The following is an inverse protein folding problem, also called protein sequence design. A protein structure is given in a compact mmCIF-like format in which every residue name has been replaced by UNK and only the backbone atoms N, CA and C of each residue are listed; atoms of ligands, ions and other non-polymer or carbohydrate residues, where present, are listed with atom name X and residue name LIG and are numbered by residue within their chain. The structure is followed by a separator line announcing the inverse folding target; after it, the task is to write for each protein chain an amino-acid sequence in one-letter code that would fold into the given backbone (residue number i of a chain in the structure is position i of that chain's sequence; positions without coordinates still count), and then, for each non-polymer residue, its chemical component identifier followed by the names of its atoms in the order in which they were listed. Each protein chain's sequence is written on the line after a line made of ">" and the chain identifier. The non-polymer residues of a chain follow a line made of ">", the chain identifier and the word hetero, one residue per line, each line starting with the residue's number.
data_IF_145820545995
#
_entry.id   IF_145820545995
#
_cell.length_a   1.000
_cell.length_b   1.000
_cell.length_c   1.000
_cell.angle_alpha   90.00
_cell.angle_beta   90.00
_cell.angle_gamma   90.00
#
_symmetry.space_group_name_H-M   'P 1'
#
loop_
_entity.id
_entity.type
_entity.pdbx_description
1 polymer ?
#
# COMPACT_ATOMS: atom_id res chain seq x y z
N UNK A 1 -13.05 -9.71 21.44
CA UNK A 1 -11.95 -9.34 20.69
C UNK A 1 -11.62 -8.86 19.58
N UNK A 2 -10.36 -8.06 19.07
CA UNK A 2 -10.22 -7.20 18.51
C UNK A 2 -10.61 -8.11 16.73
N UNK A 3 -11.27 -7.47 16.24
CA UNK A 3 -11.33 -8.24 14.56
C UNK A 3 -10.16 -8.37 13.94
N UNK A 4 -9.92 -9.50 13.52
CA UNK A 4 -8.52 -9.35 12.81
C UNK A 4 -7.97 -9.22 11.77
N UNK A 5 -7.47 -8.02 11.26
CA UNK A 5 -7.51 -7.12 9.79
C UNK A 5 -7.50 -8.58 8.94
N UNK A 6 -8.43 -8.51 7.95
CA UNK A 6 -8.05 -9.00 6.93
C UNK A 6 -7.88 -8.18 5.51
N UNK A 7 -6.67 -8.50 4.43
CA UNK A 7 -6.17 -7.78 3.77
C UNK A 7 -7.14 -7.64 2.39
N UNK A 8 -7.38 -7.44 1.12
CA UNK A 8 -7.90 -8.10 -0.35
C UNK A 8 -6.31 -8.44 -0.55
N UNK A 9 -6.66 -9.50 -1.38
CA UNK A 9 -5.25 -10.38 -2.09
C UNK A 9 -4.52 -9.30 -3.08
N UNK A 10 -4.82 -7.94 -3.52
CA UNK A 10 -4.62 -6.61 -4.17
C UNK A 10 -4.71 -5.65 -3.35
N UNK A 11 -3.72 -4.78 -3.41
CA UNK A 11 -3.35 -3.77 -2.53
C UNK A 11 -2.68 -2.50 -3.24
N UNK A 12 -3.86 -1.91 -4.13
CA UNK A 12 -3.21 -0.74 -5.31
C UNK A 12 -2.73 0.41 -4.33
N UNK A 13 -1.54 1.13 -5.24
CA UNK A 13 -1.12 2.17 -4.25
C UNK A 13 -1.04 3.28 -5.96
N UNK A 14 -1.74 4.19 -5.34
CA UNK A 14 -1.96 5.14 -6.58
C UNK A 14 -0.44 6.08 -6.09
N UNK A 15 0.35 5.92 -7.18
CA UNK A 15 1.41 6.61 -6.58
C UNK A 15 1.32 8.13 -7.77
N UNK A 16 1.17 9.21 -7.22
CA UNK A 16 1.20 10.42 -7.87
C UNK A 16 2.41 10.78 -8.79
N UNK A 17 3.77 10.46 -7.91
CA UNK A 17 4.94 10.40 -9.12
C UNK A 17 5.35 9.64 -10.34
N UNK A 18 4.39 8.86 -10.31
CA UNK A 18 4.24 7.60 -11.35
C UNK A 18 3.89 8.51 -12.94
N UNK A 19 2.96 9.19 -12.64
CA UNK A 19 1.94 9.83 -13.71
C UNK A 19 3.06 10.91 -14.39
N UNK A 20 3.18 10.39 -15.35
CA UNK A 20 4.05 11.82 -16.05
C UNK A 20 3.55 13.28 -16.39
N UNK A 21 3.62 14.62 -16.57
CA UNK A 21 3.26 15.42 -16.86
C UNK A 21 2.76 15.18 -18.65
N UNK A 22 1.91 15.21 -19.04
CA UNK A 22 0.87 16.16 -18.24
C UNK A 22 -0.28 15.98 -17.26
N UNK A 23 -0.36 14.41 -17.59
CA UNK A 23 -1.10 13.48 -16.76
C UNK A 23 -1.46 13.55 -15.11
N UNK A 24 0.05 14.04 -14.32
CA UNK A 24 -0.51 14.69 -13.25
C UNK A 24 -1.79 15.36 -12.73
N UNK A 25 -2.87 15.32 -13.21
CA UNK A 25 -3.66 16.38 -13.07
C UNK A 25 -4.84 15.62 -12.08
N UNK A 26 -5.58 16.33 -11.02
CA UNK A 26 -6.32 15.97 -10.37
C UNK A 26 -7.78 15.03 -11.23
N UNK A 27 -7.64 15.41 -11.96
CA UNK A 27 -8.82 14.39 -13.32
C UNK A 27 -8.23 13.02 -13.18
N UNK A 28 -7.03 13.34 -13.59
CA UNK A 28 -6.09 11.86 -14.30
C UNK A 28 -6.30 10.99 -12.96
N UNK A 29 -5.60 11.66 -12.11
CA UNK A 29 -5.48 10.71 -10.57
C UNK A 29 -6.71 10.13 -9.65
N UNK A 30 -7.90 11.35 -10.51
CA UNK A 30 -9.07 10.75 -9.92
C UNK A 30 -10.23 9.89 -10.70
N UNK A 31 -9.79 9.37 -11.75
CA UNK A 31 -10.01 8.58 -12.76
C UNK A 31 -9.12 7.56 -12.62
N UNK A 32 -8.06 7.47 -12.64
CA UNK A 32 -7.19 5.96 -12.49
C UNK A 32 -7.62 5.69 -11.05
N UNK A 33 -8.05 6.32 -10.00
CA UNK A 33 -8.00 5.82 -9.37
C UNK A 33 -9.72 4.96 -9.08
N UNK A 34 -10.94 5.85 -9.85
CA UNK A 34 -12.17 5.42 -9.94
C UNK A 34 -12.07 3.77 -10.77
N UNK A 35 -11.25 3.40 -11.95
CA UNK A 35 -11.01 3.09 -12.56
C UNK A 35 -10.44 1.62 -11.94
N UNK A 36 -9.48 1.52 -10.87
CA UNK A 36 -8.63 0.71 -10.20
C UNK A 36 -10.24 0.14 -9.16
N UNK A 37 -11.33 0.74 -8.84
CA UNK A 37 -12.27 0.61 -7.74
C UNK A 37 -13.52 -0.22 -8.64
N UNK A 38 -13.52 0.02 -9.88
CA UNK A 38 -14.54 -0.53 -10.77
C UNK A 38 -13.63 -1.77 -11.12
N UNK A 39 -12.62 -2.11 -11.36
CA UNK A 39 -11.33 -3.28 -11.88
C UNK A 39 -11.83 -4.19 -10.62
N UNK A 40 -12.52 -3.75 -9.02
CA UNK A 40 -12.46 -4.76 -8.19
C UNK A 40 -11.74 -4.58 -6.75
N UNK A 41 -10.69 -3.41 -7.42
CA UNK A 41 -9.83 -2.78 -5.71
C UNK A 41 -10.82 -2.63 -4.53
N UNK A 42 -10.31 -3.04 -3.53
CA UNK A 42 -11.09 -2.68 -2.17
C UNK A 42 -10.03 -1.95 -1.01
N UNK A 43 -8.65 -1.94 -1.72
CA UNK A 43 -7.83 -1.21 -0.57
C UNK A 43 -6.89 -0.68 -1.44
N UNK A 44 -6.67 1.06 -1.44
CA UNK A 44 -5.69 1.83 -2.22
C UNK A 44 -4.79 2.43 -0.89
N UNK A 45 -4.05 2.50 -1.51
CA UNK A 45 -2.67 3.84 -0.69
C UNK A 45 -2.64 5.09 -1.88
N UNK A 46 -3.05 5.83 -1.05
CA UNK A 46 -2.97 6.95 -1.80
C UNK A 46 -0.87 7.82 -1.26
N UNK A 47 -0.22 8.01 -2.44
CA UNK A 47 1.07 8.28 -2.33
C UNK A 47 1.63 9.57 -3.32
N UNK A 48 1.94 10.51 -2.45
CA UNK A 48 2.13 11.75 -3.46
C UNK A 48 3.55 12.30 -2.34
N UNK A 49 4.79 11.73 -2.97
CA UNK A 49 6.03 12.22 -2.31
C UNK A 49 6.47 13.88 -2.62
N UNK A 50 6.22 14.36 -3.59
CA UNK A 50 6.45 15.41 -4.23
C UNK A 50 5.74 16.68 -4.01
N UNK A 51 3.90 16.16 -3.37
CA UNK A 51 3.07 17.70 -3.76
C UNK A 51 3.45 18.23 -1.99
N UNK A 52 2.66 19.66 -1.89
CA UNK A 52 2.79 20.30 -0.79
C UNK A 52 1.25 19.96 0.47
N UNK A 53 1.46 20.08 1.15
CA UNK A 53 0.57 19.50 2.21
C UNK A 53 -1.35 20.06 1.53
N UNK A 54 -1.21 20.86 1.21
CA UNK A 54 -2.10 21.41 0.76
C UNK A 54 -3.37 20.76 -0.74
N UNK A 55 -2.35 20.50 -1.64
CA UNK A 55 -2.53 19.65 -3.12
C UNK A 55 -2.09 18.58 -2.38
N UNK A 56 -2.05 17.40 -1.33
CA UNK A 56 -2.10 16.30 -0.38
C UNK A 56 -3.82 16.20 -0.57
N UNK A 57 -4.02 16.95 0.51
CA UNK A 57 -5.23 17.31 1.24
C UNK A 57 -6.18 17.23 0.30
N UNK A 58 -6.41 18.25 -0.84
CA UNK A 58 -7.31 18.19 -1.82
C UNK A 58 -7.07 17.50 -2.85
N UNK A 59 -6.59 16.73 -3.19
CA UNK A 59 -6.00 14.91 -3.76
C UNK A 59 -7.16 13.80 -2.90
N UNK A 60 -6.22 14.05 -1.50
CA UNK A 60 -6.70 12.43 -1.27
C UNK A 60 -8.31 12.81 -0.56
N UNK A 61 -8.96 14.19 -0.75
CA UNK A 61 -10.20 14.41 -0.47
C UNK A 61 -11.14 14.18 -1.60
N UNK A 62 -10.81 14.36 -2.89
CA UNK A 62 -11.12 14.04 -4.37
C UNK A 62 -11.36 12.64 -3.98
N UNK A 63 -10.31 11.77 -4.18
CA UNK A 63 -9.92 10.76 -3.69
C UNK A 63 -11.39 9.74 -3.12
N UNK A 64 -11.16 10.45 -1.78
CA UNK A 64 -12.38 9.98 -0.74
C UNK A 64 -13.58 9.68 -1.73
N UNK A 65 -13.74 10.89 -2.05
CA UNK A 65 -15.58 11.27 -2.11
C UNK A 65 -15.58 10.58 -3.70
N UNK A 66 -14.77 10.14 -4.77
CA UNK A 66 -15.19 9.28 -5.60
C UNK A 66 -15.46 7.74 -5.30
N UNK A 67 -14.97 7.39 -4.23
CA UNK A 67 -15.03 5.75 -3.99
C UNK A 67 -15.90 5.72 -3.32
N UNK A 68 -16.68 6.67 -2.25
CA UNK A 68 -17.91 7.00 -1.45
C UNK A 68 -17.91 5.07 -0.74
N UNK A 69 -17.06 4.68 -0.52
CA UNK A 69 -16.47 3.91 0.67
C UNK A 69 -16.55 2.30 -0.50
N UNK A 70 -16.52 2.33 -1.60
CA UNK A 70 -16.36 1.43 -2.71
C UNK A 70 -14.66 0.83 -2.12
N UNK A 71 -13.81 1.21 -1.59
CA UNK A 71 -12.52 0.87 -0.77
C UNK A 71 -12.05 1.63 0.27
N UNK A 72 -11.21 0.63 1.22
CA UNK A 72 -10.43 1.33 2.14
C UNK A 72 -9.63 1.95 1.41
N UNK A 73 -9.34 3.55 2.13
CA UNK A 73 -8.33 4.34 1.80
C UNK A 73 -7.09 4.73 2.92
N UNK A 74 -5.96 4.07 2.63
CA UNK A 74 -4.53 4.14 3.33
C UNK A 74 -3.61 5.51 3.18
N UNK A 75 -3.38 6.00 3.59
CA UNK A 75 -2.60 7.63 3.57
C UNK A 75 -1.34 7.13 3.43
N UNK A 76 -0.21 7.33 2.53
CA UNK A 76 1.08 7.13 3.06
C UNK A 76 1.68 8.09 3.73
N UNK A 77 2.55 7.63 4.63
CA UNK A 77 3.62 8.71 5.44
C UNK A 77 3.01 9.16 6.38
N UNK A 78 1.40 10.22 5.69
CA UNK A 78 1.06 11.70 6.43
C UNK A 78 -0.03 11.24 7.09
N UNK A 79 0.06 10.67 8.96
CA UNK A 79 -0.69 10.51 10.15
C UNK A 79 -1.32 11.39 10.31
N UNK A 80 -1.15 12.88 10.40
CA UNK A 80 -2.03 14.22 10.13
C UNK A 80 -3.13 14.35 8.88
N UNK A 81 -3.06 13.70 8.13
CA UNK A 81 -3.51 14.00 6.77
C UNK A 81 -4.99 12.60 6.66
N UNK A 82 -4.46 11.68 7.22
CA UNK A 82 -5.20 10.79 7.36
C UNK A 82 -6.43 10.93 7.76
N UNK A 83 -6.24 11.47 9.27
CA UNK A 83 -7.15 11.96 10.05
C UNK A 83 -8.25 13.45 9.55
N UNK A 84 -7.16 14.26 8.75
CA UNK A 84 -7.89 15.58 8.47
C UNK A 84 -9.07 14.93 7.36
N UNK A 85 -8.64 14.19 6.88
CA UNK A 85 -9.25 13.60 5.24
C UNK A 85 -10.30 12.26 5.78
N UNK A 86 -10.25 12.06 7.02
CA UNK A 86 -10.92 10.80 7.21
C UNK A 86 -10.79 9.18 6.78
N UNK A 87 -9.21 9.09 6.12
CA UNK A 87 -9.32 7.67 5.86
C UNK A 87 -9.05 6.42 6.56
N UNK A 88 -8.90 5.34 6.17
CA UNK A 88 -9.38 4.60 7.23
C UNK A 88 -8.04 4.08 7.72
N UNK A 89 -6.82 4.13 7.40
CA UNK A 89 -5.50 4.19 7.76
C UNK A 89 -4.36 4.82 7.26
N UNK A 90 -2.97 4.42 7.57
CA UNK A 90 -1.66 5.38 6.77
C UNK A 90 -0.93 3.81 7.40
N UNK A 91 -0.28 4.14 6.17
CA UNK A 91 1.05 2.91 5.88
C UNK A 91 2.33 4.05 6.19
N UNK A 92 3.82 3.68 6.67
CA UNK A 92 4.95 4.29 7.29
C UNK A 92 5.99 3.35 6.66
N UNK A 93 7.28 4.44 5.79
CA UNK A 93 7.98 3.79 6.09
C UNK A 93 9.16 3.55 7.27
N UNK A 94 10.40 3.10 6.80
CA UNK A 94 11.27 3.47 7.63
C UNK A 94 11.90 4.74 8.35
N UNK A 95 11.65 5.88 7.40
CA UNK A 95 12.36 7.07 8.15
C UNK A 95 10.77 8.02 8.08
N UNK A 96 9.82 7.91 8.45
CA UNK A 96 9.04 8.31 8.42
C UNK A 96 8.57 8.06 10.14
N UNK A 97 7.56 8.81 10.86
CA UNK A 97 6.74 8.77 11.75
C UNK A 97 7.08 7.05 12.50
N UNK A 98 7.46 6.76 13.57
CA UNK A 98 7.96 5.71 14.29
C UNK A 98 5.93 5.35 14.68
N UNK A 99 6.02 4.05 14.28
CA UNK A 99 4.68 3.42 14.40
C UNK A 99 3.81 3.60 15.70
N UNK A 100 4.11 3.41 17.08
CA UNK A 100 3.97 3.96 18.37
C UNK A 100 3.21 5.08 18.38
N UNK A 101 4.40 6.51 17.53
CA UNK A 101 4.15 7.53 17.29
C UNK A 101 2.37 7.95 16.58
N UNK A 102 2.45 7.50 15.65
CA UNK A 102 1.75 7.24 14.61
C UNK A 102 -0.02 6.71 14.92
N UNK A 103 0.47 5.47 15.91
CA UNK A 103 -1.21 5.28 16.62
C UNK A 103 -1.75 6.10 17.72
N UNK A 104 -0.46 6.67 18.40
CA UNK A 104 -0.99 8.01 19.55
C UNK A 104 -1.63 9.02 18.47
N UNK A 105 -1.33 9.54 17.10
CA UNK A 105 -1.71 10.33 16.51
C UNK A 105 -3.07 9.62 16.00
N UNK A 106 -3.01 8.47 14.93
CA UNK A 106 -4.44 8.22 14.49
C UNK A 106 -5.73 7.70 15.39
N UNK A 107 -4.91 7.29 16.84
CA UNK A 107 -5.81 6.66 17.19
C UNK A 107 -5.97 4.77 17.43
N UNK A 108 -7.12 4.05 18.04
CA UNK A 108 -6.35 2.67 18.07
C UNK A 108 -7.48 2.39 16.74
N UNK A 109 -8.56 2.86 16.19
CA UNK A 109 -9.44 1.96 15.33
C UNK A 109 -9.15 2.32 13.79
N UNK A 110 -7.74 3.44 13.51
CA UNK A 110 -7.31 3.85 12.13
C UNK A 110 -6.21 2.48 12.52
N UNK A 111 -6.13 2.40 11.17
CA UNK A 111 -4.86 0.88 10.45
C UNK A 111 -3.53 1.64 10.37
N UNK A 112 -2.89 0.93 10.75
CA UNK A 112 -1.00 1.72 10.87
C UNK A 112 -0.45 0.35 10.58
N UNK A 113 0.10 0.53 8.85
CA UNK A 113 0.69 0.05 8.21
C UNK A 113 2.07 0.02 8.38
N UNK A 114 2.67 -0.67 8.22
CA UNK A 114 4.53 -0.74 8.15
C UNK A 114 5.55 -1.28 7.50
N UNK A 115 6.68 -0.37 6.21
CA UNK A 115 7.13 -1.38 5.33
C UNK A 115 8.28 -2.09 6.35
N UNK A 116 8.82 -2.94 5.98
CA UNK A 116 9.80 -3.61 5.98
C UNK A 116 10.91 -4.17 5.06
N UNK A 117 12.48 -4.28 5.49
CA UNK A 117 13.15 -4.46 4.62
C UNK A 117 14.14 -5.85 4.70
N UNK A 118 14.04 -6.04 5.71
CA UNK A 118 14.64 -7.41 6.38
C UNK A 118 14.32 -8.13 7.65
N UNK A 119 14.51 -9.21 8.12
CA UNK A 119 13.78 -9.80 9.32
C UNK A 119 13.74 -9.47 10.50
N UNK A 120 14.69 -8.43 10.85
CA UNK A 120 14.65 -7.96 11.94
C UNK A 120 13.98 -6.90 12.50
N UNK A 121 13.55 -6.02 11.33
CA UNK A 121 12.58 -4.92 10.79
C UNK A 121 11.22 -5.82 10.82
N UNK A 122 10.80 -6.99 10.48
CA UNK A 122 9.47 -7.55 10.42
C UNK A 122 9.24 -8.28 11.80
N UNK A 123 10.28 -8.44 12.65
CA UNK A 123 10.28 -8.69 13.83
C UNK A 123 10.00 -7.44 15.14
N UNK A 124 10.38 -6.59 14.58
CA UNK A 124 10.27 -5.43 15.41
C UNK A 124 8.85 -4.93 15.28
N UNK A 125 8.20 -4.81 14.12
CA UNK A 125 7.24 -4.49 13.73
C UNK A 125 5.89 -5.11 13.73
N UNK A 126 6.45 -6.62 14.31
CA UNK A 126 5.35 -7.46 14.90
C UNK A 126 5.19 -7.39 16.37
N UNK A 127 6.23 -6.93 17.51
CA UNK A 127 6.39 -6.58 18.55
C UNK A 127 5.41 -5.37 18.92
N UNK A 128 5.57 -4.12 17.55
CA UNK A 128 5.08 -2.58 18.21
C UNK A 128 3.35 -2.87 17.14
N UNK A 129 2.91 -1.66 17.33
CA UNK A 129 1.02 -1.12 17.40
C UNK A 129 0.96 -1.78 15.53
N UNK A 130 2.08 -1.91 14.86
CA UNK A 130 1.35 -2.06 13.69
C UNK A 130 -0.06 -3.30 13.05
N UNK A 131 -0.57 -2.78 12.44
CA UNK A 131 -1.69 -3.90 11.70
C UNK A 131 -1.10 -4.83 11.20
N UNK A 132 -0.43 -4.29 10.14
CA UNK A 132 0.31 -5.19 8.91
C UNK A 132 1.28 -4.73 8.70
N UNK A 133 2.12 -5.55 8.33
CA UNK A 133 3.48 -5.46 7.91
C UNK A 133 3.63 -5.88 6.45
N UNK A 134 4.03 -4.78 5.72
CA UNK A 134 4.97 -5.17 4.29
C UNK A 134 6.53 -5.04 3.93
N UNK A 135 6.72 -5.93 3.51
CA UNK A 135 8.03 -6.70 3.01
C UNK A 135 8.32 -6.59 2.05
N UNK A 136 9.72 -5.61 1.70
CA UNK A 136 10.13 -5.94 -0.03
C UNK A 136 11.66 -4.86 0.16
N UNK A 137 12.13 -4.48 -1.23
CA UNK A 137 11.60 -4.92 -2.52
C UNK A 137 11.64 -6.81 -2.59
N UNK A 138 10.54 -7.20 -3.11
CA UNK A 138 10.74 -8.40 -3.46
C UNK A 138 11.05 -9.05 -5.04
N UNK A 139 11.10 -8.22 -5.72
CA UNK A 139 12.00 -8.50 -7.08
C UNK A 139 13.01 -6.63 -7.10
N UNK A 140 13.72 -6.84 -8.35
CA UNK A 140 14.35 -5.36 -8.58
C UNK A 140 12.78 -4.88 -8.82
N UNK A 141 13.29 -3.28 -8.50
CA UNK A 141 12.14 -2.43 -9.03
C UNK A 141 12.93 -1.49 -9.01
N UNK A 142 12.07 -0.23 -10.17
CA UNK A 142 12.56 1.20 -10.47
C UNK A 142 11.88 2.37 -9.41
N UNK A 143 11.59 2.00 -8.87
CA UNK A 143 10.44 2.91 -8.12
C UNK A 143 10.92 3.91 -6.61
N UNK A 144 12.15 3.25 -6.72
CA UNK A 144 12.85 4.16 -5.31
C UNK A 144 14.35 4.61 -5.87
N UNK A 145 14.76 5.56 -5.71
CA UNK A 145 16.40 6.10 -6.06
C UNK A 145 17.25 5.36 -5.57
N UNK A 146 17.15 5.08 -4.56
CA UNK A 146 17.85 3.92 -3.45
C UNK A 146 17.13 3.18 -3.08
N UNK A 147 17.14 1.75 -3.97
CA UNK A 147 16.23 0.38 -3.85
C UNK A 147 16.85 -0.08 -2.82
N UNK A 148 16.41 -0.86 -2.13
CA UNK A 148 16.74 -1.85 -0.72
C UNK A 148 17.04 -2.93 -1.42
N UNK A 149 17.87 -3.57 -0.42
CA UNK A 149 18.05 -4.86 -1.37
C UNK A 149 16.59 -6.02 -0.94
N UNK A 150 16.68 -6.57 -2.52
CA UNK A 150 15.93 -7.29 -3.00
C UNK A 150 16.27 -8.49 -2.07
N UNK A 151 14.48 -8.85 -0.89
CA UNK A 151 14.62 -10.16 -0.21
C UNK A 151 14.14 -10.97 -0.95
N UNK A 152 13.73 -11.41 -2.02
CA UNK A 152 13.06 -12.66 -2.95
C UNK A 152 12.62 -12.94 -2.46
N UNK A 153 12.00 -14.51 -2.69
CA UNK A 153 10.72 -15.13 -2.18
C UNK A 153 10.98 -15.67 -0.63
N UNK A 154 12.65 -15.89 -0.95
CA UNK A 154 12.64 -16.46 0.47
C UNK A 154 12.86 -15.47 1.45
N UNK A 155 12.57 -14.16 1.40
CA UNK A 155 12.70 -13.04 2.40
C UNK A 155 11.14 -12.81 2.63
N UNK A 156 10.45 -13.21 2.34
CA UNK A 156 8.57 -13.68 1.92
C UNK A 156 8.12 -14.57 3.02
N UNK A 157 8.70 -15.79 2.76
CA UNK A 157 8.84 -17.10 3.80
C UNK A 157 9.10 -16.51 5.05
N UNK A 158 10.28 -16.44 4.80
CA UNK A 158 10.86 -15.68 6.24
C UNK A 158 10.31 -14.66 6.90
N UNK A 159 9.99 -13.95 6.57
CA UNK A 159 8.70 -12.94 7.08
C UNK A 159 7.85 -13.68 7.12
N UNK A 160 6.70 -14.35 6.90
CA UNK A 160 5.28 -14.71 7.39
C UNK A 160 6.00 -15.74 8.51
N UNK A 161 6.85 -16.85 8.05
CA UNK A 161 6.91 -17.93 9.62
C UNK A 161 7.49 -16.86 10.86
N UNK A 162 7.65 -15.27 10.88
CA UNK A 162 7.79 -14.38 11.97
C UNK A 162 7.07 -13.77 12.28
N UNK A 163 5.93 -13.66 11.64
CA UNK A 163 5.00 -13.04 12.06
C UNK A 163 2.94 -13.33 11.67
N UNK A 164 2.17 -13.49 12.70
CA UNK A 164 1.11 -13.43 12.66
C UNK A 164 0.36 -12.51 11.87
N UNK A 165 0.83 -11.18 11.83
CA UNK A 165 0.05 -10.12 11.31
C UNK A 165 -0.12 -10.49 9.60
N UNK A 166 -1.19 -9.77 9.20
CA UNK A 166 -1.46 -9.94 8.05
C UNK A 166 0.21 -9.28 6.87
N UNK A 167 0.17 -9.79 6.35
CA UNK A 167 1.43 -9.68 5.14
C UNK A 167 1.27 -9.44 3.75
N UNK A 168 2.40 -8.06 3.71
CA UNK A 168 1.66 -7.40 2.12
C UNK A 168 3.32 -8.02 1.78
N UNK A 169 3.29 -7.98 0.60
CA UNK A 169 4.31 -7.66 -0.60
C UNK A 169 4.53 -6.86 -1.00
N UNK A 170 5.82 -6.34 -1.56
CA UNK A 170 5.86 -5.00 -2.29
C UNK A 170 7.44 -4.86 -2.93
N UNK A 171 7.42 -4.62 -4.52
CA UNK A 171 8.62 -4.03 -4.79
C UNK A 171 8.80 -5.28 -5.78
N UNK A 172 8.47 -4.75 -7.64
CA UNK A 172 8.73 -5.20 -8.66
C UNK A 172 7.84 -6.82 -8.91
N UNK A 173 6.79 -6.34 -8.05
CA UNK A 173 5.43 -7.30 -8.10
C UNK A 173 4.73 -6.97 -9.73
N UNK A 174 4.71 -8.38 -10.68
CA UNK A 174 3.73 -8.37 -11.77
C UNK A 174 2.62 -9.76 -12.12
N UNK A 175 2.09 -9.23 -13.36
CA UNK A 175 1.17 -10.67 -13.26
C UNK A 175 1.29 -11.84 -13.11
N UNK A 176 2.78 -11.70 -13.99
CA UNK A 176 3.41 -13.20 -13.99
C UNK A 176 4.41 -14.11 -12.73
N UNK A 177 4.57 -12.90 -11.54
CA UNK A 177 5.02 -13.15 -10.34
C UNK A 177 4.38 -13.77 -9.06
N UNK A 178 3.49 -12.41 -9.34
CA UNK A 178 2.02 -11.95 -8.36
C UNK A 178 2.09 -13.79 -7.45
N UNK A 179 1.15 -14.49 -7.91
CA UNK A 179 0.85 -15.66 -7.90
C UNK A 179 1.77 -16.29 -6.93
N UNK A 180 3.35 -16.31 -7.27
CA UNK A 180 4.63 -17.07 -6.55
C UNK A 180 5.06 -16.61 -5.42
N UNK A 181 4.19 -15.11 -5.31
CA UNK A 181 4.64 -14.12 -4.00
C UNK A 181 3.83 -14.72 -2.80
N UNK A 182 2.19 -14.43 -3.62
CA UNK A 182 1.04 -15.55 -2.33
C UNK A 182 1.41 -16.93 -1.69
N UNK A 183 1.66 -17.82 -3.17
CA UNK A 183 2.37 -18.88 -2.52
C UNK A 183 3.42 -18.76 -1.88
N UNK A 184 4.77 -18.07 -1.59
CA UNK A 184 5.08 -18.01 -0.55
C UNK A 184 4.89 -17.24 0.90
N UNK A 185 3.40 -16.86 1.06
CA UNK A 185 2.52 -16.76 2.25
C UNK A 185 2.73 -15.31 2.94
N UNK A 186 2.39 -14.41 1.43
CA UNK A 186 1.89 -13.22 1.90
C UNK A 186 0.29 -13.23 1.46
N UNK A 187 0.15 -12.26 2.11
CA UNK A 187 -1.33 -12.19 2.41
C UNK A 187 -2.12 -11.27 1.92
N UNK A 188 -1.41 -10.20 0.81
CA UNK A 188 -1.78 -9.53 0.09
C UNK A 188 -0.29 -9.00 -1.12
N UNK A 189 -0.57 -8.47 -2.35
CA UNK A 189 1.03 -7.97 -2.79
C UNK A 189 0.51 -6.43 -3.37
N UNK A 190 1.04 -5.28 -2.94
CA UNK A 190 1.03 -3.81 -3.39
C UNK A 190 1.74 -3.98 -4.62
N UNK A 191 1.05 -3.17 -5.53
CA UNK A 191 1.16 -2.66 -7.02
C UNK A 191 1.04 -1.47 -7.36
N UNK A 192 1.78 -1.01 -7.85
CA UNK A 192 2.27 0.49 -8.20
C UNK A 192 2.05 0.17 -9.88
N UNK A 193 3.65 0.04 -10.56
CA UNK A 193 3.02 0.24 -12.06
C UNK A 193 2.69 -0.89 -13.39
N UNK A 194 2.61 -1.97 -12.15
CA UNK A 194 1.92 -2.91 -13.01
C UNK A 194 0.57 -2.39 -12.99
N UNK A 195 -0.04 -1.62 -12.95
CA UNK A 195 -1.56 -0.82 -13.00
C UNK A 195 -1.83 0.58 -13.41
N UNK A 196 -0.85 0.84 -14.34
CA UNK A 196 -0.58 1.98 -14.54
C UNK A 196 -0.93 1.98 -16.33
N UNK A 197 -1.43 1.25 -16.98
CA UNK A 197 -1.25 1.24 -18.34
C UNK A 197 -2.77 1.16 -18.82
N UNK A 198 -3.92 0.46 -17.66
CA UNK A 198 -5.01 0.30 -17.90
C UNK A 198 -5.69 -0.18 -16.72
N UNK A 199 -5.73 0.77 -15.87
CA UNK A 199 -6.26 0.23 -14.35
C UNK A 199 -7.11 -0.76 -14.22
N UNK A 200 -8.45 -0.50 -14.58
CA UNK A 200 -9.29 -1.29 -14.61
C UNK A 200 -9.07 -2.71 -15.18
N UNK A 201 -8.45 -2.99 -16.14
CA UNK A 201 -8.07 -4.17 -16.70
C UNK A 201 -7.26 -5.14 -15.93
N UNK A 202 -5.94 -4.30 -15.94
CA UNK A 202 -4.57 -4.87 -14.77
C UNK A 202 -5.09 -5.07 -13.56
N UNK A 203 -6.21 -4.41 -13.06
CA UNK A 203 -6.80 -5.13 -11.61
C UNK A 203 -7.79 -6.26 -11.58
N UNK A 204 -8.53 -6.43 -12.94
CA UNK A 204 -9.42 -7.38 -12.72
C UNK A 204 -8.70 -8.42 -13.41
N UNK A 205 -7.53 -8.47 -13.93
CA UNK A 205 -5.94 -9.34 -14.24
C UNK A 205 -5.58 -10.04 -13.09
N UNK A 206 -5.05 -8.81 -12.39
CA UNK A 206 -4.37 -9.59 -11.11
C UNK A 206 -5.20 -10.42 -10.28
N UNK A 207 -6.66 -9.51 -10.02
CA UNK A 207 -7.50 -10.40 -9.26
C UNK A 207 -7.68 -11.51 -9.38
N UNK A 208 -8.34 -11.55 -11.05
CA UNK A 208 -8.42 -13.25 -11.16
C UNK A 208 -6.93 -14.40 -11.25
N UNK A 209 -5.59 -13.69 -10.99
CA UNK A 209 -4.68 -14.60 -10.77
C UNK A 209 -4.52 -15.29 -9.28
N UNK A 210 -4.71 -14.36 -8.59
CA UNK A 210 -4.58 -14.18 -7.28
C UNK A 210 -5.56 -14.90 -5.98
N UNK A 211 -6.57 -15.50 -6.87
CA UNK A 211 -7.70 -16.20 -6.34
C UNK A 211 -7.02 -17.73 -6.10
#
# INVERSE_FOLDING_TARGET
>A
MPKQLRLPKLYAIVDVTCFAPPLRTMSSIVEFTWDLSEGGVTLLQYRNKEGDTRLMLRQAREIKRVLEGKAKLIMNDRADLCLAVGYEGVHLGQDDLPAESARLVVGAEKIVGVSTHNLAQVKEADAGPADYIAIGPVFPTTGKKNPDMVVGLEGVRAARAATSKPLVAIGGITRSNAKSVIDAGADSVAVISGLLSSPRKMAEEFLRLLV
#
